data_IF_237356937778
#
_entry.id   IF_237356937778
#
_cell.length_a   1.000
_cell.length_b   1.000
_cell.length_c   1.000
_cell.angle_alpha   90.00
_cell.angle_beta   90.00
_cell.angle_gamma   90.00
#
_symmetry.space_group_name_H-M   'P 1'
#
loop_
_entity.id
_entity.type
_entity.pdbx_description
1 polymer ?
#
# COMPACT_ATOMS: atom_id res chain seq x y z
N UNK A 1 0.64 -8.70 20.13
CA UNK A 1 1.97 -8.68 19.16
C UNK A 1 2.77 -10.11 19.41
N UNK A 2 3.00 -11.07 18.67
CA UNK A 2 3.82 -12.36 18.57
C UNK A 2 4.97 -12.13 19.26
N UNK A 3 5.48 -11.08 19.63
CA UNK A 3 6.72 -10.90 20.64
C UNK A 3 6.55 -11.40 22.18
N UNK A 4 5.17 -11.29 22.70
CA UNK A 4 5.15 -11.42 24.20
C UNK A 4 5.36 -13.42 24.15
N UNK A 5 4.47 -13.49 23.36
CA UNK A 5 4.17 -15.15 23.03
C UNK A 5 5.37 -15.69 22.86
N UNK A 6 6.09 -15.28 22.19
CA UNK A 6 7.87 -15.72 21.33
C UNK A 6 8.85 -15.63 22.64
N UNK A 7 8.61 -14.14 24.04
CA UNK A 7 9.11 -14.01 24.82
C UNK A 7 8.83 -14.82 26.15
N UNK A 8 7.38 -15.57 26.06
CA UNK A 8 7.47 -16.41 26.77
C UNK A 8 7.77 -17.96 26.91
N UNK A 9 7.76 -18.20 25.91
CA UNK A 9 8.06 -19.19 25.09
C UNK A 9 9.78 -18.88 25.05
N UNK A 10 10.73 -18.60 25.10
CA UNK A 10 12.08 -18.21 25.97
C UNK A 10 12.14 -18.27 26.87
N UNK A 11 11.43 -17.95 27.94
CA UNK A 11 11.41 -18.28 29.39
C UNK A 11 11.53 -19.32 29.86
N UNK A 12 10.11 -20.03 29.11
CA UNK A 12 10.15 -21.48 29.56
C UNK A 12 10.88 -22.67 28.33
N UNK A 13 11.79 -22.45 27.25
CA UNK A 13 12.40 -22.66 26.62
C UNK A 13 12.49 -24.56 26.93
N UNK A 14 13.14 -24.43 28.08
CA UNK A 14 13.08 -25.31 29.09
C UNK A 14 12.06 -26.82 29.48
N UNK A 15 11.05 -26.19 29.34
CA UNK A 15 9.95 -27.06 29.43
C UNK A 15 9.22 -27.49 28.54
N UNK A 16 9.50 -27.52 26.93
CA UNK A 16 9.09 -27.66 25.75
C UNK A 16 9.47 -29.01 25.16
N UNK A 17 9.01 -30.25 25.27
CA UNK A 17 9.70 -31.71 25.41
C UNK A 17 9.64 -31.55 23.92
N UNK A 18 11.03 -32.29 23.33
CA UNK A 18 11.00 -32.85 21.80
C UNK A 18 11.72 -32.19 21.00
N UNK A 19 11.68 -30.85 20.86
CA UNK A 19 12.68 -29.85 20.08
C UNK A 19 13.83 -29.20 20.46
N UNK A 20 14.14 -28.55 21.85
CA UNK A 20 15.30 -27.73 21.73
C UNK A 20 15.98 -27.85 22.99
N UNK A 21 17.43 -27.93 22.68
CA UNK A 21 18.90 -27.87 23.36
C UNK A 21 18.25 -26.46 24.50
N UNK A 22 18.78 -27.21 26.29
CA UNK A 22 18.94 -26.19 27.12
C UNK A 22 19.35 -24.80 26.49
N UNK A 23 18.87 -23.51 26.46
CA UNK A 23 19.28 -22.16 26.22
C UNK A 23 20.53 -22.26 26.90
N UNK A 24 21.80 -22.17 26.94
CA UNK A 24 23.31 -21.79 27.44
C UNK A 24 22.99 -20.45 26.98
N UNK A 25 23.14 -19.35 28.65
CA UNK A 25 23.46 -17.84 28.38
C UNK A 25 24.69 -17.18 27.47
N UNK A 26 25.80 -17.92 27.68
CA UNK A 26 26.74 -18.48 26.50
C UNK A 26 26.84 -18.44 25.22
N UNK A 27 25.50 -18.14 25.06
CA UNK A 27 25.14 -18.30 23.11
C UNK A 27 24.99 -16.87 22.38
N UNK A 28 25.79 -15.77 23.72
CA UNK A 28 25.69 -14.24 23.06
C UNK A 28 27.00 -13.70 22.53
N UNK A 29 27.25 -14.22 21.45
CA UNK A 29 28.53 -13.47 21.02
C UNK A 29 28.28 -11.86 20.65
N UNK A 30 29.44 -11.16 21.21
CA UNK A 30 29.57 -9.65 20.86
C UNK A 30 30.58 -9.32 19.86
N UNK A 31 30.46 -9.26 18.75
CA UNK A 31 31.48 -8.89 17.90
C UNK A 31 31.78 -7.28 17.73
N UNK A 32 33.00 -6.40 18.06
CA UNK A 32 33.23 -5.21 17.79
C UNK A 32 33.25 -4.67 16.12
N UNK A 33 32.39 -4.05 15.57
CA UNK A 33 32.55 -3.77 14.11
C UNK A 33 33.42 -2.17 14.16
N UNK A 34 34.63 -2.36 12.94
CA UNK A 34 34.92 -1.54 12.77
C UNK A 34 35.30 -1.15 11.10
N UNK A 35 35.52 0.23 10.58
CA UNK A 35 35.36 0.80 9.12
C UNK A 35 37.09 0.75 9.04
N UNK A 36 37.03 -0.19 8.01
CA UNK A 36 38.28 0.43 7.49
C UNK A 36 39.59 1.66 6.94
N UNK A 37 38.59 2.61 6.85
CA UNK A 37 38.77 3.89 6.63
C UNK A 37 39.25 4.33 8.40
N UNK A 38 39.37 3.93 9.43
CA UNK A 38 39.11 4.12 10.63
C UNK A 38 39.94 3.05 11.01
N UNK A 39 40.64 2.41 11.65
CA UNK A 39 41.15 1.03 11.83
C UNK A 39 41.82 1.94 13.44
N UNK A 40 41.50 1.01 14.52
CA UNK A 40 41.67 1.22 15.73
C UNK A 40 40.41 1.54 16.56
N UNK A 41 39.22 2.59 15.57
CA UNK A 41 38.42 2.79 16.34
C UNK A 41 36.92 2.31 16.40
N UNK A 42 36.57 1.43 17.38
CA UNK A 42 35.40 0.60 17.60
C UNK A 42 33.83 1.55 17.04
N UNK A 43 32.86 0.93 16.37
CA UNK A 43 31.83 2.19 16.00
C UNK A 43 30.60 1.71 16.08
N UNK A 44 30.63 0.29 16.95
CA UNK A 44 29.56 -0.27 17.12
C UNK A 44 29.94 -1.66 17.46
N UNK A 45 28.96 -2.29 17.67
CA UNK A 45 28.74 -3.84 18.23
C UNK A 45 27.53 -4.62 17.54
N UNK A 46 28.00 -6.09 17.22
CA UNK A 46 26.87 -6.67 16.80
C UNK A 46 26.59 -7.85 17.96
N UNK A 47 24.97 -7.70 18.56
CA UNK A 47 25.22 -9.51 19.25
C UNK A 47 24.55 -10.28 19.00
N UNK A 48 25.06 -11.35 18.74
CA UNK A 48 24.95 -12.51 17.92
C UNK A 48 24.40 -13.81 18.30
N UNK A 49 23.35 -14.74 18.52
CA UNK A 49 23.05 -15.48 18.43
C UNK A 49 23.96 -16.87 17.93
N UNK A 50 24.51 -17.85 18.90
CA UNK A 50 25.27 -18.59 17.84
C UNK A 50 24.85 -20.08 18.56
N UNK A 51 23.92 -20.35 18.18
CA UNK A 51 23.80 -22.02 17.76
C UNK A 51 25.03 -23.19 17.49
N UNK A 52 25.14 -23.86 18.20
CA UNK A 52 26.24 -25.04 18.11
C UNK A 52 25.35 -26.40 18.07
N UNK A 53 25.80 -26.82 16.66
CA UNK A 53 25.17 -28.14 16.62
C UNK A 53 25.90 -29.43 16.20
N UNK A 54 25.42 -30.46 17.13
CA UNK A 54 26.25 -31.83 16.99
C UNK A 54 27.05 -32.31 15.47
N UNK A 55 27.79 -32.92 15.65
CA UNK A 55 28.54 -32.98 13.99
C UNK A 55 27.85 -34.12 13.40
N UNK A 56 27.05 -35.41 14.03
CA UNK A 56 26.20 -35.99 13.65
C UNK A 56 24.60 -35.63 13.25
N UNK A 57 24.03 -34.45 13.87
CA UNK A 57 22.73 -33.96 12.95
C UNK A 57 23.39 -33.16 11.58
N UNK A 58 22.12 -33.17 10.40
CA UNK A 58 22.00 -32.37 9.39
C UNK A 58 22.38 -31.25 9.27
N UNK A 59 23.46 -31.09 8.46
CA UNK A 59 23.73 -29.42 8.40
C UNK A 59 22.65 -28.30 8.48
N UNK A 60 23.02 -27.40 9.25
CA UNK A 60 21.71 -26.49 9.33
C UNK A 60 21.49 -26.12 7.56
N UNK A 61 20.01 -25.55 7.22
CA UNK A 61 19.87 -25.17 5.96
C UNK A 61 20.47 -23.95 6.15
N UNK A 62 20.66 -23.78 4.21
CA UNK A 62 21.04 -22.70 3.56
C UNK A 62 20.79 -21.16 4.36
N UNK A 63 21.73 -20.55 4.54
CA UNK A 63 21.61 -19.49 5.20
C UNK A 63 20.63 -18.70 4.76
N UNK A 64 20.27 -17.63 5.76
CA UNK A 64 18.56 -16.87 5.43
C UNK A 64 19.09 -15.98 4.48
N UNK A 65 18.73 -15.37 3.42
CA UNK A 65 19.02 -14.49 2.57
C UNK A 65 18.16 -13.10 3.90
N UNK A 66 19.05 -12.48 4.23
CA UNK A 66 18.51 -11.03 4.86
C UNK A 66 19.00 -9.93 3.95
N UNK A 67 19.16 -10.18 2.95
CA UNK A 67 19.16 -9.07 1.52
C UNK A 67 17.72 -8.39 2.21
N UNK A 68 17.77 -6.72 1.90
CA UNK A 68 16.59 -6.11 2.00
C UNK A 68 15.97 -6.41 1.08
N UNK A 69 14.19 -6.69 1.01
CA UNK A 69 13.14 -7.23 0.21
C UNK A 69 12.79 -5.94 -0.55
N UNK A 70 13.11 -6.25 -1.94
CA UNK A 70 13.09 -5.78 -3.00
C UNK A 70 11.50 -5.47 -3.71
N UNK A 71 11.16 -4.28 -3.49
CA UNK A 71 9.85 -3.81 -3.88
C UNK A 71 9.22 -4.93 -5.49
N UNK A 72 8.09 -4.90 -5.14
CA UNK A 72 6.99 -5.27 -6.68
C UNK A 72 6.44 -4.60 -7.38
N UNK A 73 6.62 -4.02 -8.56
CA UNK A 73 5.71 -3.20 -9.73
C UNK A 73 4.36 -3.76 -9.41
N UNK A 74 2.95 -2.57 -9.19
CA UNK A 74 1.98 -3.43 -9.73
C UNK A 74 1.38 -2.28 -10.34
N UNK A 75 0.36 -2.24 -10.67
CA UNK A 75 -0.65 -1.65 -11.33
C UNK A 75 -2.16 -1.37 -10.57
N UNK A 76 -2.63 -0.13 -10.38
CA UNK A 76 -3.78 -0.14 -9.66
C UNK A 76 -4.59 0.40 -11.16
N UNK A 77 -6.09 0.11 -11.27
CA UNK A 77 -6.59 0.72 -12.37
C UNK A 77 -7.76 1.17 -11.47
N UNK A 78 -8.29 2.16 -11.52
CA UNK A 78 -9.68 2.45 -10.77
C UNK A 78 -10.36 3.26 -12.22
N UNK A 79 -11.54 2.80 -12.23
CA UNK A 79 -12.88 2.62 -13.38
C UNK A 79 -13.71 3.47 -12.63
N UNK A 80 -13.89 4.58 -13.05
CA UNK A 80 -14.84 5.52 -12.50
C UNK A 80 -16.15 5.38 -13.28
N UNK A 81 -16.96 4.49 -13.18
CA UNK A 81 -18.44 4.60 -14.08
C UNK A 81 -19.50 5.79 -14.02
N UNK A 82 -20.14 5.84 -12.70
CA UNK A 82 -20.80 6.99 -12.63
C UNK A 82 -20.97 7.47 -10.88
N UNK A 83 -21.91 8.76 -11.23
CA UNK A 83 -21.94 9.41 -9.37
C UNK A 83 -23.36 9.38 -9.26
N UNK A 84 -24.25 9.04 -8.47
CA UNK A 84 -25.40 9.55 -8.13
C UNK A 84 -25.14 10.09 -6.38
N UNK A 85 -26.65 10.76 -6.63
CA UNK A 85 -27.28 11.44 -5.69
C UNK A 85 -25.69 12.60 -5.37
N UNK A 86 -25.38 13.33 -6.14
CA UNK A 86 -24.29 14.48 -5.84
C UNK A 86 -25.10 15.85 -5.23
N UNK A 87 -25.26 16.88 -4.67
CA UNK A 87 -25.98 17.56 -3.96
C UNK A 87 -25.40 18.55 -5.09
N UNK A 88 -26.65 19.41 -5.50
CA UNK A 88 -26.46 20.26 -6.72
C UNK A 88 -26.32 21.84 -5.89
N UNK A 89 -25.42 22.28 -6.18
CA UNK A 89 -24.62 23.84 -5.53
C UNK A 89 -25.12 25.06 -6.85
N UNK A 90 -25.18 25.26 -7.19
CA UNK A 90 -25.18 25.85 -8.86
C UNK A 90 -27.09 26.47 -8.84
N UNK A 91 -26.90 27.64 -8.84
CA UNK A 91 -28.17 28.15 -9.53
C UNK A 91 -28.47 27.89 -11.45
N UNK A 92 -29.36 27.69 -12.11
CA UNK A 92 -29.29 27.87 -13.07
C UNK A 92 -30.12 29.19 -13.62
N UNK A 93 -28.82 30.20 -14.47
CA UNK A 93 -29.15 31.41 -14.75
C UNK A 93 -30.42 31.65 -15.51
N UNK A 94 -30.89 31.00 -15.89
CA UNK A 94 -32.48 30.89 -16.92
C UNK A 94 -33.63 30.05 -16.34
N UNK A 95 -33.21 29.02 -15.38
CA UNK A 95 -34.18 28.23 -15.04
C UNK A 95 -34.53 28.49 -13.66
N UNK A 96 -33.80 28.77 -12.64
CA UNK A 96 -33.60 28.98 -11.69
C UNK A 96 -33.87 27.81 -10.75
N UNK A 97 -33.77 26.65 -11.44
CA UNK A 97 -33.40 25.02 -10.91
C UNK A 97 -31.78 24.66 -10.75
N UNK A 98 -31.48 23.96 -9.52
CA UNK A 98 -30.25 24.08 -9.08
C UNK A 98 -29.75 23.08 -9.71
N UNK A 99 -28.17 23.15 -10.03
CA UNK A 99 -27.59 21.86 -10.68
C UNK A 99 -25.82 21.94 -10.48
N UNK A 100 -25.09 20.71 -11.08
CA UNK A 100 -23.81 21.20 -10.36
C UNK A 100 -22.73 20.40 -11.73
N UNK A 101 -21.98 20.81 -11.60
CA UNK A 101 -20.73 20.57 -12.80
C UNK A 101 -20.09 19.44 -12.20
N UNK A 102 -19.81 18.30 -12.44
CA UNK A 102 -19.48 16.95 -11.71
C UNK A 102 -18.05 16.74 -12.22
N UNK A 103 -17.01 15.73 -12.03
CA UNK A 103 -15.74 15.84 -11.76
C UNK A 103 -14.94 14.95 -10.50
N UNK A 104 -14.22 14.00 -11.03
CA UNK A 104 -13.84 13.00 -9.98
C UNK A 104 -12.29 13.39 -10.39
N UNK A 105 -11.41 13.37 -9.14
CA UNK A 105 -10.11 13.86 -8.97
C UNK A 105 -9.72 12.69 -8.09
N UNK A 106 -8.40 11.93 -8.37
CA UNK A 106 -8.12 10.86 -7.68
C UNK A 106 -6.35 10.66 -7.63
N UNK A 107 -5.71 10.35 -6.61
CA UNK A 107 -4.39 10.36 -6.47
C UNK A 107 -3.95 9.01 -6.04
N UNK A 108 -2.77 8.39 -6.10
CA UNK A 108 -2.64 7.22 -5.04
C UNK A 108 -1.08 7.33 -3.77
N UNK A 109 -0.15 8.24 -4.92
CA UNK A 109 0.91 8.68 -3.94
C UNK A 109 0.91 10.21 -3.72
N UNK A 110 0.53 11.20 -4.46
CA UNK A 110 0.19 12.43 -3.86
C UNK A 110 -0.40 12.95 -4.84
N UNK A 111 -0.29 14.61 -5.15
CA UNK A 111 -0.57 15.66 -6.18
C UNK A 111 0.02 14.83 -7.22
N UNK A 112 1.16 14.93 -6.99
CA UNK A 112 1.93 14.32 -8.79
C UNK A 112 1.73 13.35 -9.22
N UNK A 113 0.38 12.56 -9.18
CA UNK A 113 0.28 11.81 -9.76
C UNK A 113 -1.44 11.43 -9.88
N UNK A 114 -1.51 12.92 -9.65
CA UNK A 114 -2.97 12.90 -9.90
C UNK A 114 -4.04 13.08 -10.84
N UNK A 115 -4.92 12.25 -11.19
CA UNK A 115 -5.63 12.31 -12.45
C UNK A 115 -7.00 12.42 -12.02
N UNK A 116 -7.87 13.25 -13.49
CA UNK A 116 -9.02 13.88 -13.11
C UNK A 116 -9.69 13.05 -14.61
N UNK A 117 -11.26 13.13 -14.07
CA UNK A 117 -11.98 12.70 -15.35
C UNK A 117 -12.83 14.20 -16.30
N UNK A 118 -13.23 14.03 -17.17
CA UNK A 118 -13.84 14.42 -17.81
C UNK A 118 -14.78 15.62 -17.22
N UNK A 119 -15.70 16.72 -17.12
CA UNK A 119 -16.62 17.33 -16.41
C UNK A 119 -17.87 17.24 -16.92
N UNK A 120 -18.88 16.63 -16.12
CA UNK A 120 -19.78 16.40 -16.72
C UNK A 120 -20.65 17.89 -16.44
N UNK A 121 -21.46 18.54 -17.48
CA UNK A 121 -21.98 19.71 -17.11
C UNK A 121 -23.36 19.91 -16.76
N UNK A 122 -23.86 21.00 -15.82
CA UNK A 122 -25.21 20.98 -15.70
C UNK A 122 -26.15 19.83 -14.99
N UNK A 123 -25.28 18.97 -14.44
CA UNK A 123 -26.18 18.12 -13.59
C UNK A 123 -27.36 18.31 -12.77
N UNK A 124 -28.71 17.59 -13.08
CA UNK A 124 -30.19 18.40 -12.73
C UNK A 124 -30.16 17.26 -11.85
N UNK A 125 -29.74 15.88 -12.03
CA UNK A 125 -30.29 15.13 -10.72
C UNK A 125 -29.15 14.53 -10.01
N UNK A 126 -28.04 15.21 -10.05
CA UNK A 126 -26.85 14.36 -9.33
C UNK A 126 -26.48 13.57 -9.86
N UNK A 127 -26.26 13.10 -11.09
CA UNK A 127 -25.74 11.94 -11.61
C UNK A 127 -24.80 12.04 -12.60
N UNK A 128 -23.89 11.93 -12.37
CA UNK A 128 -22.71 11.70 -13.52
C UNK A 128 -22.43 10.66 -14.12
N UNK A 129 -21.95 10.70 -15.12
CA UNK A 129 -21.72 9.55 -16.35
C UNK A 129 -20.32 9.59 -17.21
N UNK A 130 -18.84 8.48 -16.47
CA UNK A 130 -17.55 8.73 -16.70
C UNK A 130 -16.94 7.92 -17.43
N UNK A 131 -17.19 7.33 -17.43
CA UNK A 131 -16.30 5.23 -18.01
C UNK A 131 -14.74 6.06 -18.15
N UNK A 132 -14.15 6.35 -16.90
CA UNK A 132 -13.47 6.64 -16.87
C UNK A 132 -12.04 5.94 -16.44
N UNK A 133 -10.96 5.71 -16.54
CA UNK A 133 -9.78 4.64 -16.09
C UNK A 133 -8.92 5.67 -15.75
N UNK A 134 -8.18 5.75 -14.08
CA UNK A 134 -7.44 5.91 -13.79
C UNK A 134 -6.41 4.50 -13.97
N UNK A 135 -4.92 4.80 -14.27
CA UNK A 135 -4.15 3.86 -14.28
C UNK A 135 -2.93 4.49 -13.59
N UNK A 136 -2.66 3.70 -12.03
CA UNK A 136 -1.39 4.40 -11.27
C UNK A 136 -0.24 3.00 -11.22
N UNK A 137 1.01 3.50 -12.01
CA UNK A 137 1.62 2.49 -11.50
C UNK A 137 3.02 2.65 -10.00
N UNK A 138 2.91 1.82 -9.28
CA UNK A 138 3.37 1.90 -8.27
C UNK A 138 4.25 0.50 -7.69
N UNK A 139 4.91 0.67 -6.23
CA UNK A 139 6.17 -0.72 -5.87
C UNK A 139 5.62 -0.69 -4.89
N UNK A 140 5.89 -1.98 -4.37
CA UNK A 140 4.92 -2.71 -2.80
C UNK A 140 5.61 -3.57 -2.46
N UNK A 141 5.78 -3.52 -1.62
CA UNK A 141 6.25 -4.48 0.04
C UNK A 141 5.62 -5.13 0.33
N UNK A 142 5.03 -6.89 0.02
CA UNK A 142 4.21 -7.53 0.10
C UNK A 142 4.22 -7.73 1.52
N UNK A 143 5.51 -7.98 2.45
CA UNK A 143 5.68 -8.54 3.62
C UNK A 143 5.66 -7.55 5.04
N UNK A 144 5.89 -6.31 4.53
CA UNK A 144 5.44 -4.86 5.28
C UNK A 144 4.42 -4.34 4.85
N UNK A 145 3.24 -4.94 3.75
CA UNK A 145 2.18 -4.02 3.32
C UNK A 145 2.34 -2.68 3.14
N UNK A 146 3.49 -2.29 2.51
CA UNK A 146 3.21 -1.07 2.13
C UNK A 146 4.08 -0.61 0.69
N UNK A 147 3.59 0.76 0.63
CA UNK A 147 3.81 1.30 -1.00
C UNK A 147 4.99 2.05 -0.87
N UNK A 148 5.62 2.00 -1.69
CA UNK A 148 7.06 2.50 -1.60
C UNK A 148 6.80 3.62 -2.98
N UNK A 149 7.70 4.93 -2.11
CA UNK A 149 7.45 6.00 -3.00
C UNK A 149 8.93 6.60 -2.94
N UNK A 150 9.41 6.41 -4.34
CA UNK A 150 10.82 7.30 -4.57
C UNK A 150 10.74 8.45 -5.40
N UNK A 151 11.13 9.12 -3.94
CA UNK A 151 11.39 11.14 -3.96
C UNK A 151 12.34 10.74 -4.81
N UNK A 152 12.50 10.79 -6.14
CA UNK A 152 13.74 11.90 -6.59
C UNK A 152 14.13 13.39 -5.93
N UNK A 153 15.33 13.51 -5.11
CA UNK A 153 15.76 14.60 -4.80
C UNK A 153 17.14 15.25 -6.06
N UNK A 154 16.26 16.27 -6.46
CA UNK A 154 17.60 16.43 -7.30
C UNK A 154 17.79 15.64 -8.67
N UNK A 155 17.95 16.61 -9.64
CA UNK A 155 17.83 15.86 -11.13
C UNK A 155 19.42 15.72 -10.91
N UNK A 156 20.52 15.35 -10.53
CA UNK A 156 21.75 15.51 -10.20
C UNK A 156 22.20 14.58 -9.37
N UNK A 157 21.38 13.71 -8.29
CA UNK A 157 21.98 12.81 -7.36
C UNK A 157 21.62 11.47 -8.29
N UNK A 158 23.06 10.78 -8.25
CA UNK A 158 23.63 9.55 -8.62
C UNK A 158 23.80 8.69 -7.80
N UNK A 159 23.12 8.96 -6.71
CA UNK A 159 23.04 8.52 -5.42
C UNK A 159 21.63 7.49 -4.60
N UNK A 160 21.73 6.14 -4.43
CA UNK A 160 20.60 5.28 -4.05
C UNK A 160 19.40 6.19 -3.47
N UNK A 161 18.47 5.99 -4.30
CA UNK A 161 17.04 6.12 -3.58
C UNK A 161 17.18 5.50 -2.71
N UNK A 162 17.17 6.69 -1.46
CA UNK A 162 16.23 6.63 -0.62
C UNK A 162 14.93 6.48 0.07
N UNK A 163 14.23 4.99 -0.15
CA UNK A 163 12.95 4.50 -0.15
C UNK A 163 12.37 4.77 1.11
N UNK A 164 12.09 6.13 1.12
CA UNK A 164 10.66 6.62 2.33
C UNK A 164 9.43 5.83 1.94
N UNK A 165 9.39 4.97 3.20
CA UNK A 165 7.98 4.33 3.03
C UNK A 165 6.90 4.93 3.87
N UNK A 166 5.99 5.57 3.63
CA UNK A 166 5.03 6.63 3.69
C UNK A 166 3.87 5.72 4.37
N UNK A 167 3.14 5.86 5.50
CA UNK A 167 2.22 5.96 6.29
C UNK A 167 1.01 6.45 4.81
N UNK A 168 0.07 5.80 4.65
CA UNK A 168 -0.67 6.35 3.60
C UNK A 168 -2.05 7.73 4.53
N UNK A 169 -1.68 7.70 5.62
CA UNK A 169 -2.97 8.62 5.97
C UNK A 169 -2.70 10.33 6.53
N UNK A 170 -2.03 10.53 5.41
CA UNK A 170 -2.21 12.43 5.41
C UNK A 170 -2.00 12.67 3.67
N UNK A 171 -3.26 12.94 3.14
CA UNK A 171 -2.99 14.50 2.17
C UNK A 171 -4.37 15.02 2.26
N UNK A 172 -3.93 16.47 2.60
CA UNK A 172 -5.03 17.64 2.61
C UNK A 172 -6.00 18.07 2.24
N UNK A 173 -6.80 19.10 2.57
CA UNK A 173 -8.00 19.76 2.31
C UNK A 173 -7.78 20.95 1.10
N UNK A 174 -9.15 20.80 0.52
CA UNK A 174 -9.79 22.03 0.36
C UNK A 174 -11.37 22.10 -0.93
N UNK A 175 -11.98 22.88 -0.41
CA UNK A 175 -13.40 22.94 -1.66
C UNK A 175 -13.59 22.11 -2.10
N UNK A 176 -14.06 20.68 -1.94
CA UNK A 176 -14.55 19.59 -2.65
C UNK A 176 -15.97 18.96 -2.04
N UNK A 177 -16.54 18.59 -3.34
CA UNK A 177 -18.04 18.28 -2.90
C UNK A 177 -18.46 16.97 -1.85
N UNK A 178 -17.07 16.13 -2.02
CA UNK A 178 -16.95 14.67 -0.97
C UNK A 178 -15.39 14.66 -1.28
N UNK A 179 -14.74 13.58 -0.17
CA UNK A 179 -13.61 12.94 -0.39
C UNK A 179 -14.08 11.55 0.03
N UNK A 180 -12.75 10.81 -0.14
CA UNK A 180 -12.17 9.48 0.53
C UNK A 180 -10.95 8.69 0.11
N UNK A 181 -11.00 8.03 1.51
CA UNK A 181 -9.26 8.00 1.66
C UNK A 181 -9.39 6.02 1.69
N UNK A 182 -9.22 5.27 1.17
CA UNK A 182 -8.97 3.91 1.31
C UNK A 182 -7.82 3.04 1.22
N UNK A 183 -6.94 2.20 2.18
CA UNK A 183 -6.35 1.71 2.14
C UNK A 183 -6.68 0.04 1.28
N UNK A 184 -5.82 -0.12 0.21
CA UNK A 184 -5.78 -0.97 -0.55
C UNK A 184 -5.62 -2.05 0.46
N UNK A 185 -4.82 -2.24 1.14
CA UNK A 185 -4.63 -3.92 2.13
C UNK A 185 -5.68 -4.13 2.94
N UNK A 186 -6.50 -2.65 3.34
CA UNK A 186 -8.06 -3.10 4.25
C UNK A 186 -9.22 -2.55 3.33
N UNK A 187 -9.30 -2.60 2.01
CA UNK A 187 -10.32 -2.03 1.03
C UNK A 187 -11.82 -2.16 1.37
N UNK A 188 -12.90 -1.05 2.14
CA UNK A 188 -14.43 -1.36 2.58
C UNK A 188 -14.76 -2.06 1.26
N UNK A 189 -15.90 -3.07 1.29
CA UNK A 189 -16.56 -3.39 0.20
C UNK A 189 -17.45 -2.96 -0.08
N UNK A 190 -17.62 -2.17 -1.87
CA UNK A 190 -18.41 -1.50 -2.01
C UNK A 190 -19.74 -2.00 -2.09
N UNK A 191 -21.54 -1.47 -1.83
CA UNK A 191 -22.09 -1.83 -2.01
C UNK A 191 -22.80 -2.14 -3.66
N UNK A 192 -23.79 -3.24 -3.72
CA UNK A 192 -23.77 -3.59 -5.36
C UNK A 192 -24.77 -2.78 -6.21
N UNK A 193 -25.09 -1.69 -5.07
CA UNK A 193 -26.17 -0.65 -5.49
C UNK A 193 -26.16 0.56 -5.01
N UNK A 194 -26.68 1.66 -5.79
CA UNK A 194 -26.42 3.49 -4.67
C UNK A 194 -27.18 2.82 -3.79
N UNK A 195 -28.72 2.69 -3.64
CA UNK A 195 -29.43 2.74 -3.07
C UNK A 195 -29.16 1.81 -1.71
N UNK A 196 -27.67 0.83 -1.56
CA UNK A 196 -27.26 0.12 -0.55
C UNK A 196 -25.97 0.65 -0.12
N UNK A 197 -25.63 1.78 -0.66
CA UNK A 197 -24.41 2.28 0.04
C UNK A 197 -24.60 3.20 1.16
N UNK A 198 -24.17 3.05 1.76
CA UNK A 198 -24.34 4.34 3.63
C UNK A 198 -22.80 4.59 3.61
N UNK A 199 -22.90 5.52 4.54
CA UNK A 199 -21.59 6.04 4.92
C UNK A 199 -21.40 5.30 6.12
N UNK A 200 -22.41 4.21 6.56
CA UNK A 200 -21.59 3.26 7.49
C UNK A 200 -20.46 2.60 6.68
N UNK A 201 -20.62 2.04 5.94
CA UNK A 201 -19.67 1.67 4.76
C UNK A 201 -18.14 2.16 5.49
N UNK A 202 -17.70 3.51 6.07
CA UNK A 202 -16.91 3.73 5.63
C UNK A 202 -16.41 4.01 7.79
N UNK A 203 -16.82 2.97 8.53
CA UNK A 203 -16.91 2.59 9.48
C UNK A 203 -15.43 1.98 10.00
N UNK A 204 -14.31 2.09 10.56
CA UNK A 204 -13.22 2.09 11.19
C UNK A 204 -13.03 0.61 12.40
N UNK A 205 -14.55 0.94 12.79
CA UNK A 205 -14.88 0.14 14.23
C UNK A 205 -14.97 -1.31 14.03
N UNK A 206 -14.26 -2.01 13.16
CA UNK A 206 -14.50 -3.21 12.30
C UNK A 206 -15.36 -4.23 11.74
N UNK A 207 -16.57 -3.02 12.07
CA UNK A 207 -18.08 -3.96 11.50
C UNK A 207 -18.19 -4.48 10.13
N UNK A 208 -17.37 -3.23 9.26
CA UNK A 208 -17.06 -3.11 7.98
C UNK A 208 -16.36 -4.70 7.23
N UNK A 209 -16.59 -5.35 6.38
CA UNK A 209 -15.92 -6.27 5.56
C UNK A 209 -15.14 -5.60 4.71
N UNK A 210 -13.85 -5.80 5.49
CA UNK A 210 -12.95 -5.69 4.52
C UNK A 210 -11.90 -6.55 3.51
N UNK A 211 -11.92 -5.81 2.26
CA UNK A 211 -10.78 -6.95 1.26
C UNK A 211 -9.15 -6.23 0.95
N UNK A 212 -8.66 -6.83 0.83
CA UNK A 212 -7.11 -7.20 0.61
C UNK A 212 -7.19 -6.77 -1.05
N UNK A 213 -6.81 -5.78 -1.10
CA UNK A 213 -6.82 -5.55 -2.79
C UNK A 213 -5.84 -6.27 -3.60
N UNK A 214 -4.59 -6.67 -2.88
CA UNK A 214 -3.28 -7.75 -3.36
C UNK A 214 -4.09 -8.52 -3.47
N UNK A 215 -4.39 -9.46 -2.71
CA UNK A 215 -5.50 -10.68 -2.60
C UNK A 215 -6.67 -11.13 -4.01
N UNK A 216 -6.69 -10.41 -3.50
CA UNK A 216 -8.37 -10.01 -4.31
C UNK A 216 -7.99 -8.75 -5.05
N UNK A 217 -8.00 -9.27 -6.35
CA UNK A 217 -7.62 -8.27 -7.67
C UNK A 217 -8.29 -7.68 -8.30
N UNK A 218 -9.58 -7.56 -7.94
CA UNK A 218 -11.00 -6.98 -8.78
C UNK A 218 -11.77 -7.11 -7.83
N UNK A 219 -12.33 -5.81 -7.71
CA UNK A 219 -13.57 -5.53 -7.27
C UNK A 219 -14.64 -4.22 -7.54
N UNK A 220 -16.25 -4.41 -7.79
CA UNK A 220 -16.71 -3.59 -8.35
C UNK A 220 -18.05 -3.14 -7.27
N UNK A 221 -18.14 -2.31 -7.02
CA UNK A 221 -19.51 -1.48 -6.20
C UNK A 221 -19.47 -0.49 -5.99
N UNK A 222 -20.63 0.35 -5.17
CA UNK A 222 -20.33 1.65 -4.37
C UNK A 222 -20.15 2.17 -3.83
N UNK A 223 -19.47 3.18 -3.36
CA UNK A 223 -18.62 3.64 -1.99
C UNK A 223 -19.36 5.18 -1.77
N UNK A 224 -19.58 5.75 -0.52
CA UNK A 224 -19.90 6.74 -0.43
C UNK A 224 -18.83 7.86 -0.31
N UNK A 225 -18.64 8.96 -0.83
CA UNK A 225 -18.20 10.23 -0.66
C UNK A 225 -18.60 10.89 0.57
N UNK A 226 -17.32 11.23 1.67
CA UNK A 226 -17.98 12.05 2.70
C UNK A 226 -17.61 13.60 2.48
N UNK A 227 -18.79 14.43 2.96
CA UNK A 227 -18.69 15.73 2.50
C UNK A 227 -19.09 16.26 4.10
N UNK A 228 -17.91 17.52 3.94
CA UNK A 228 -17.10 18.21 5.53
C UNK A 228 -18.86 18.09 6.18
N UNK A 229 -19.48 19.56 5.52
CA UNK A 229 -20.55 20.01 6.16
C UNK A 229 -21.86 19.52 6.28
N UNK A 230 -22.63 18.43 5.39
CA UNK A 230 -23.57 18.02 6.14
C UNK A 230 -23.74 16.06 5.80
N UNK A 231 -24.44 15.36 6.66
CA UNK A 231 -24.86 14.07 6.81
C UNK A 231 -24.95 13.60 5.37
N UNK A 232 -25.47 14.53 4.68
CA UNK A 232 -25.32 13.96 2.92
C UNK A 232 -24.40 13.48 2.48
N UNK A 233 -24.56 12.38 1.60
CA UNK A 233 -23.32 11.39 1.07
C UNK A 233 -23.40 11.24 -0.15
N UNK A 234 -22.41 11.49 -0.98
CA UNK A 234 -22.65 11.58 -2.53
C UNK A 234 -21.66 10.12 -2.68
N UNK A 235 -22.44 9.40 -4.07
CA UNK A 235 -22.19 7.95 -4.10
C UNK A 235 -21.60 8.08 -5.03
N UNK A 236 -20.37 7.42 -5.10
CA UNK A 236 -19.47 6.81 -6.17
C UNK A 236 -19.50 5.65 -6.48
N UNK A 237 -19.83 5.24 -8.04
CA UNK A 237 -19.47 3.49 -8.36
C UNK A 237 -18.08 3.84 -9.06
N UNK A 238 -17.22 2.55 -8.24
CA UNK A 238 -16.12 2.62 -8.74
C UNK A 238 -15.91 0.98 -9.33
N UNK A 239 -14.50 0.68 -9.85
CA UNK A 239 -14.32 -0.37 -10.44
C UNK A 239 -12.56 -0.57 -10.07
N UNK A 240 -12.42 -0.95 -8.94
CA UNK A 240 -10.86 -1.54 -8.91
C UNK A 240 -10.14 -2.67 -9.31
N UNK A 241 -9.03 -2.71 -9.86
CA UNK A 241 -8.10 -3.92 -10.22
C UNK A 241 -7.02 -3.57 -10.00
N UNK A 242 -6.08 -4.37 -9.37
CA UNK A 242 -4.84 -4.34 -9.48
C UNK A 242 -4.16 -5.70 -9.99
N UNK A 243 -2.86 -5.63 -10.41
CA UNK A 243 -1.83 -5.90 -11.22
C UNK A 243 -0.60 -6.46 -11.06
N UNK A 244 -0.52 -7.23 -10.35
CA UNK A 244 1.20 -7.80 -10.23
C UNK A 244 1.77 -7.76 -11.98
N UNK A 245 2.65 -6.49 -12.16
CA UNK A 245 3.00 -6.47 -12.95
C UNK A 245 4.67 -7.30 -13.00
N UNK A 246 4.33 -8.60 -13.89
CA UNK A 246 5.73 -9.47 -14.44
C UNK A 246 6.78 -8.81 -14.75
N UNK A 247 7.74 -8.67 -14.10
CA UNK A 247 9.15 -7.89 -14.13
C UNK A 247 9.18 -8.99 -15.72
N UNK A 248 9.10 -7.67 -17.00
CA UNK A 248 9.95 -8.67 -18.15
C UNK A 248 11.39 -8.98 -18.12
N UNK A 249 11.70 -9.52 -17.84
CA UNK A 249 13.28 -9.85 -18.16
C UNK A 249 13.86 -8.87 -19.06
N UNK A 250 14.62 -7.77 -19.05
CA UNK A 250 15.63 -7.44 -20.33
C UNK A 250 16.10 -8.79 -20.61
N UNK A 251 15.76 -8.79 -22.42
CA UNK A 251 16.58 -9.93 -23.27
C UNK A 251 17.73 -9.66 -23.03
N UNK A 252 18.37 -9.95 -22.66
CA UNK A 252 20.05 -9.92 -22.49
C UNK A 252 20.30 -10.57 -23.87
N UNK A 253 20.50 -10.02 -24.56
CA UNK A 253 20.97 -10.71 -25.92
C UNK A 253 22.41 -10.50 -25.49
N UNK A 254 22.69 -12.38 -25.02
CA UNK A 254 24.04 -12.47 -24.90
C UNK A 254 24.71 -12.83 -26.58
N UNK A 255 25.39 -11.69 -26.38
CA UNK A 255 26.22 -11.44 -27.08
C UNK A 255 27.86 -12.42 -26.94
N UNK A 256 27.47 -13.62 -26.91
CA UNK A 256 28.62 -14.50 -27.06
C UNK A 256 28.75 -14.51 -28.58
N UNK A 257 29.36 -14.19 -29.07
CA UNK A 257 30.81 -14.52 -30.32
C UNK A 257 31.87 -14.71 -29.71
N UNK A 258 32.74 -15.88 -29.20
CA UNK A 258 33.58 -16.11 -29.05
C UNK A 258 34.09 -16.56 -30.59
N UNK A 259 35.14 -16.05 -31.26
CA UNK A 259 36.25 -16.56 -31.63
C UNK A 259 35.89 -17.57 -32.73
N UNK A 260 36.22 -17.66 -34.44
CA UNK A 260 37.59 -17.65 -34.58
C UNK A 260 38.19 -16.32 -35.46
#
# INVERSE_FOLDING_TARGET
>A
SEEHLALAVLHHWNEIPRIGTNLVPEHIETRALFNPDKPGIEQGKIEIWVDLFPMDMPLPGLPVDISPRKPNSYELRVIIWNTDEVVLEDDAFFSGDKMSDIYVKGWLKGPDDAQQTDVHYRSLTGEGNFNWRFIFPFEYLAAEEKVVISKKESMFSWDETTSKVWDADHFSKDDFLGAITMDLNRFPRGAKTAKKCSIDMLKTDGTVPMVNLFKQKRTKGWWPLYIKTENDGLLLQLSLHTAKKLKKYPLVLDETIRMD
#
